data_IF_728863109882
#
_entry.id   IF_728863109882
#
_cell.length_a   1.000
_cell.length_b   1.000
_cell.length_c   1.000
_cell.angle_alpha   90.00
_cell.angle_beta   90.00
_cell.angle_gamma   90.00
#
_symmetry.space_group_name_H-M   'P 1'
#
loop_
_entity.id
_entity.type
_entity.pdbx_description
1 polymer ?
#
# COMPACT_ATOMS: atom_id res chain seq x y z
N UNK A 1 -13.72 15.77 -17.75
CA UNK A 1 -14.50 15.58 -16.12
C UNK A 1 -14.12 14.27 -16.31
N UNK A 2 -13.22 13.54 -16.19
CA UNK A 2 -13.47 11.57 -15.90
C UNK A 2 -12.68 11.17 -14.90
N UNK A 3 -12.74 11.84 -13.95
CA UNK A 3 -11.83 11.56 -12.62
C UNK A 3 -12.97 11.34 -11.54
N UNK A 4 -13.91 11.73 -11.33
CA UNK A 4 -14.79 11.72 -10.11
C UNK A 4 -15.68 10.33 -9.80
N UNK A 5 -15.38 9.10 -10.62
CA UNK A 5 -16.43 8.13 -10.39
C UNK A 5 -15.64 6.86 -9.88
N UNK A 6 -14.29 6.51 -10.20
CA UNK A 6 -13.36 5.60 -9.78
C UNK A 6 -13.10 5.06 -8.22
N UNK A 7 -13.77 5.84 -7.11
CA UNK A 7 -13.67 5.69 -5.92
C UNK A 7 -14.63 4.52 -5.17
N UNK A 8 -15.16 3.71 -5.85
CA UNK A 8 -16.82 3.00 -5.39
C UNK A 8 -15.79 1.36 -5.77
N UNK A 9 -14.76 1.05 -5.24
CA UNK A 9 -14.73 -0.10 -3.75
C UNK A 9 -15.47 -1.17 -3.88
N UNK A 10 -15.90 -1.61 -4.76
CA UNK A 10 -16.67 -3.49 -5.15
C UNK A 10 -15.37 -4.08 -6.05
N UNK A 11 -14.73 -4.79 -5.34
CA UNK A 11 -14.53 -6.06 -6.37
C UNK A 11 -15.97 -7.11 -6.71
N UNK A 12 -15.81 -6.65 -8.35
CA UNK A 12 -16.98 -7.60 -8.98
C UNK A 12 -18.12 -6.90 -9.35
N UNK A 13 -18.38 -5.42 -9.33
CA UNK A 13 -19.00 -4.58 -10.45
C UNK A 13 -18.96 -4.92 -12.02
N UNK A 14 -19.31 -5.83 -12.99
CA UNK A 14 -19.29 -5.57 -14.06
C UNK A 14 -20.48 -5.10 -14.49
N UNK A 15 -20.27 -3.63 -14.71
CA UNK A 15 -21.74 -2.81 -15.72
C UNK A 15 -21.65 -3.33 -16.86
N UNK A 16 -22.93 -4.39 -17.28
CA UNK A 16 -23.07 -4.44 -18.74
C UNK A 16 -23.75 -3.30 -18.82
N UNK A 17 -23.60 -2.21 -20.10
CA UNK A 17 -25.18 -1.59 -20.21
C UNK A 17 -25.97 -2.56 -21.46
N UNK A 18 -27.05 -2.70 -20.60
CA UNK A 18 -28.10 -3.63 -21.61
C UNK A 18 -28.89 -2.26 -22.11
N UNK A 19 -28.40 -1.64 -23.31
CA UNK A 19 -28.84 -0.81 -24.06
C UNK A 19 -30.07 -1.17 -25.22
N UNK A 20 -31.45 -1.04 -24.56
CA UNK A 20 -32.65 -1.72 -25.00
C UNK A 20 -33.03 -0.55 -25.75
N UNK A 21 -32.29 -0.41 -27.21
CA UNK A 21 -32.34 0.64 -28.35
C UNK A 21 -33.73 0.26 -28.76
N UNK A 22 -35.06 0.81 -28.20
CA UNK A 22 -36.45 0.99 -28.91
C UNK A 22 -37.23 1.45 -28.38
N UNK A 23 -36.89 2.63 -28.36
CA UNK A 23 -38.20 3.73 -27.81
C UNK A 23 -38.27 4.83 -28.81
N UNK A 24 -39.90 5.64 -29.10
CA UNK A 24 -40.11 6.15 -30.72
C UNK A 24 -39.73 7.84 -29.81
N UNK A 25 -39.71 8.03 -28.45
CA UNK A 25 -39.40 9.13 -27.91
C UNK A 25 -37.75 9.43 -27.45
N UNK A 26 -36.79 9.12 -28.63
CA UNK A 26 -35.25 9.44 -28.14
C UNK A 26 -34.79 9.81 -26.39
N UNK A 27 -34.75 8.32 -26.43
CA UNK A 27 -34.78 8.79 -24.44
C UNK A 27 -34.46 7.13 -24.42
N UNK A 28 -32.93 7.76 -23.96
CA UNK A 28 -32.42 6.10 -23.26
C UNK A 28 -32.59 6.25 -21.91
N UNK A 29 -33.43 4.78 -21.74
CA UNK A 29 -33.81 4.22 -20.06
C UNK A 29 -32.40 3.48 -19.89
N UNK A 30 -31.49 4.12 -18.99
CA UNK A 30 -30.32 3.15 -18.41
C UNK A 30 -31.17 2.84 -17.16
N UNK A 31 -31.26 1.13 -17.19
CA UNK A 31 -31.50 0.09 -15.70
C UNK A 31 -30.32 0.00 -15.72
N UNK A 32 -29.55 0.60 -14.69
CA UNK A 32 -28.51 -0.20 -13.08
C UNK A 32 -29.19 -1.53 -12.91
N UNK A 33 -28.80 -2.23 -13.59
CA UNK A 33 -28.87 -3.98 -12.20
C UNK A 33 -28.11 -4.24 -11.42
N UNK A 34 -27.90 -3.57 -10.41
CA UNK A 34 -26.91 -3.89 -9.05
C UNK A 34 -27.47 -5.00 -8.22
N UNK A 35 -27.20 -6.06 -8.56
CA UNK A 35 -26.73 -7.41 -7.88
C UNK A 35 -25.99 -7.62 -7.40
N UNK A 36 -26.71 -7.48 -5.82
CA UNK A 36 -25.44 -7.18 -4.37
C UNK A 36 -25.28 -8.72 -4.86
N UNK A 37 -23.35 -8.95 -4.54
CA UNK A 37 -22.25 -9.21 -4.74
C UNK A 37 -22.95 -9.73 -3.34
N UNK A 38 -22.63 -11.12 -2.74
CA UNK A 38 -22.67 -11.48 -1.24
C UNK A 38 -21.28 -10.98 -0.31
N UNK A 39 -21.41 -10.87 0.98
CA UNK A 39 -20.25 -10.19 1.52
C UNK A 39 -19.12 -11.45 1.50
N UNK A 40 -17.93 -10.43 0.74
CA UNK A 40 -16.64 -11.41 0.60
C UNK A 40 -15.41 -10.92 1.85
N UNK A 41 -15.29 -11.92 2.27
CA UNK A 41 -14.34 -12.11 3.45
C UNK A 41 -12.67 -12.78 2.88
N UNK A 42 -11.96 -12.23 4.03
CA UNK A 42 -10.29 -12.50 3.55
C UNK A 42 -10.18 -13.98 4.71
N UNK A 43 -9.95 -14.78 4.10
CA UNK A 43 -9.36 -15.93 4.12
C UNK A 43 -7.75 -16.00 4.76
N UNK A 44 -7.29 -16.00 4.04
CA UNK A 44 -5.57 -15.62 4.52
C UNK A 44 -4.80 -14.28 3.99
N UNK A 45 -3.93 -13.87 4.87
CA UNK A 45 -3.26 -13.10 4.44
C UNK A 45 -1.26 -13.53 4.19
N UNK A 46 -1.19 -13.65 2.76
CA UNK A 46 0.06 -14.55 2.10
C UNK A 46 0.98 -13.65 2.26
N UNK A 47 2.34 -13.08 2.72
CA UNK A 47 3.24 -12.86 2.48
C UNK A 47 4.39 -13.16 1.95
N UNK A 48 5.04 -12.60 0.69
CA UNK A 48 5.89 -13.90 0.09
C UNK A 48 7.49 -12.62 -0.42
N UNK A 49 8.32 -13.11 -0.43
CA UNK A 49 9.80 -12.17 -0.98
C UNK A 49 10.01 -11.14 0.26
N UNK A 50 9.65 -10.81 1.27
CA UNK A 50 10.17 -10.54 2.73
C UNK A 50 11.74 -11.22 3.33
N UNK A 51 12.71 -10.89 2.82
CA UNK A 51 13.35 -11.87 3.17
C UNK A 51 14.48 -11.25 4.52
N UNK A 52 14.88 -9.93 4.55
CA UNK A 52 15.05 -8.80 5.87
C UNK A 52 13.69 -8.61 6.60
N UNK A 53 12.79 -8.21 5.93
CA UNK A 53 11.76 -7.40 7.10
C UNK A 53 10.62 -8.68 7.32
N UNK A 54 10.47 -8.41 8.81
CA UNK A 54 9.81 -9.66 9.02
C UNK A 54 8.19 -9.32 9.08
N UNK A 55 7.56 -10.40 8.79
CA UNK A 55 5.60 -10.21 8.34
C UNK A 55 5.89 -9.36 9.16
N UNK A 56 5.41 -9.23 10.50
CA UNK A 56 4.52 -8.59 10.94
C UNK A 56 4.72 -6.92 10.74
N UNK A 57 6.25 -6.33 10.34
CA UNK A 57 6.21 -5.33 9.54
C UNK A 57 5.39 -4.89 8.77
N UNK A 58 4.98 -5.83 7.51
CA UNK A 58 4.22 -5.74 6.69
C UNK A 58 2.68 -6.15 7.45
N UNK A 59 2.50 -7.10 7.85
CA UNK A 59 0.99 -7.08 8.38
C UNK A 59 0.29 -6.23 9.40
N UNK A 60 1.42 -5.33 9.91
CA UNK A 60 0.33 -4.25 10.81
C UNK A 60 -0.24 -3.28 9.50
N UNK A 61 0.96 -2.71 8.78
CA UNK A 61 0.32 -1.78 7.51
C UNK A 61 -1.30 -1.92 7.10
N UNK A 62 -1.95 -3.09 7.41
CA UNK A 62 -3.26 -3.52 6.75
C UNK A 62 -3.99 -3.51 7.89
N UNK A 63 -5.39 -2.57 7.89
CA UNK A 63 -6.02 -2.12 8.31
C UNK A 63 -7.23 -3.70 8.57
N UNK A 64 -6.51 -4.16 8.18
CA UNK A 64 -7.82 -5.75 7.99
C UNK A 64 -7.16 -7.25 8.12
N UNK A 65 -7.71 -7.92 8.69
CA UNK A 65 -7.39 -9.32 9.27
C UNK A 65 -8.00 -10.47 8.40
N UNK A 66 -7.51 -11.56 9.41
CA UNK A 66 -8.03 -12.81 8.63
C UNK A 66 -9.26 -13.23 8.97
N UNK A 67 -10.20 -13.56 8.19
CA UNK A 67 -11.82 -13.62 8.42
C UNK A 67 -12.65 -12.07 8.75
N UNK A 68 -11.91 -11.07 8.35
CA UNK A 68 -12.45 -9.89 8.35
C UNK A 68 -13.25 -9.72 6.91
N UNK A 69 -14.36 -8.68 6.88
CA UNK A 69 -15.05 -8.41 5.47
C UNK A 69 -14.10 -7.91 4.20
N UNK A 70 -13.78 -8.50 3.24
CA UNK A 70 -13.17 -8.25 2.22
C UNK A 70 -13.58 -6.46 1.94
N UNK A 71 -12.80 -5.45 2.13
CA UNK A 71 -12.39 -3.89 2.29
C UNK A 71 -11.62 -3.72 1.17
N UNK A 72 -11.86 -3.08 0.09
CA UNK A 72 -10.78 -2.52 -0.88
C UNK A 72 -10.28 -1.53 -0.51
N UNK A 73 -10.91 -0.55 0.10
CA UNK A 73 -10.23 0.88 0.76
C UNK A 73 -9.25 0.43 1.81
N UNK A 74 -9.46 -0.48 2.64
CA UNK A 74 -8.50 -0.86 3.38
C UNK A 74 -7.33 -1.47 2.98
N UNK A 75 -7.44 -2.33 1.85
CA UNK A 75 -6.21 -2.92 1.14
C UNK A 75 -5.68 -1.70 0.56
N UNK A 76 -6.03 -1.35 -0.56
CA UNK A 76 -5.19 0.14 -1.12
C UNK A 76 -4.59 1.02 -0.03
N UNK A 77 -5.20 1.19 0.67
CA UNK A 77 -4.76 2.19 1.98
C UNK A 77 -3.19 1.69 2.87
N UNK A 78 -3.63 0.13 3.22
CA UNK A 78 -2.57 -0.31 3.63
C UNK A 78 -1.29 -0.63 2.51
N UNK A 79 -1.76 -1.04 1.46
CA UNK A 79 -0.17 -1.12 0.44
C UNK A 79 0.27 0.26 -0.17
N UNK A 80 -0.69 1.32 0.29
CA UNK A 80 0.04 2.78 0.25
C UNK A 80 0.69 3.10 1.42
N UNK A 81 0.53 2.53 2.77
CA UNK A 81 1.43 2.60 3.89
C UNK A 81 2.58 1.86 3.50
N UNK A 82 2.19 0.47 3.27
CA UNK A 82 3.61 -0.23 2.59
C UNK A 82 4.66 0.43 1.61
N UNK A 83 4.38 1.23 0.37
CA UNK A 83 4.75 1.93 -0.14
C UNK A 83 5.61 3.22 0.33
N UNK A 84 4.88 3.80 1.69
CA UNK A 84 5.40 4.78 2.33
C UNK A 84 6.17 4.26 3.44
N UNK A 85 6.60 2.83 3.68
CA UNK A 85 7.70 3.00 4.51
C UNK A 85 9.31 2.93 3.66
N UNK A 86 9.27 3.19 2.48
CA UNK A 86 10.82 2.71 1.84
C UNK A 86 11.53 1.94 1.89
N UNK A 87 11.06 0.56 2.76
CA UNK A 87 11.84 -0.71 2.54
C UNK A 87 11.82 -1.76 1.07
N UNK A 88 10.72 -1.09 0.66
CA UNK A 88 10.14 -1.75 -0.95
C UNK A 88 10.25 -1.47 -2.16
N UNK A 89 11.41 -2.07 -2.91
CA UNK A 89 11.22 -1.01 -4.30
C UNK A 89 9.66 -1.47 -4.86
N UNK A 90 9.05 -2.66 -5.29
CA UNK A 90 8.32 -3.07 -5.37
C UNK A 90 6.91 -3.59 -4.19
N UNK A 91 5.71 -3.38 -4.82
CA UNK A 91 4.93 -3.75 -3.57
C UNK A 91 3.53 -4.09 -4.51
N UNK A 92 3.12 -5.58 -4.43
CA UNK A 92 2.34 -5.99 -5.02
C UNK A 92 0.96 -6.79 -4.17
N UNK A 93 -0.20 -5.82 -4.37
CA UNK A 93 -1.11 -6.41 -3.39
C UNK A 93 -2.44 -7.22 -4.24
N UNK A 94 -2.58 -8.24 -4.33
CA UNK A 94 -3.90 -8.68 -4.98
C UNK A 94 -4.61 -10.03 -4.16
N UNK A 95 -5.97 -9.53 -4.37
CA UNK A 95 -6.92 -11.09 -4.02
C UNK A 95 -6.85 -11.97 -5.12
N UNK A 96 -6.43 -13.04 -4.39
CA UNK A 96 -6.95 -14.54 -5.33
C UNK A 96 -8.04 -15.17 -4.32
N UNK A 97 -9.08 -15.75 -5.54
CA UNK A 97 -10.61 -16.64 -4.84
C UNK A 97 -9.80 -18.18 -4.38
N UNK A 98 -10.66 -18.77 -3.04
CA UNK A 98 -10.27 -19.33 -2.87
C UNK A 98 -11.33 -20.59 -2.74
N UNK A 99 -11.27 -22.07 -2.50
CA UNK A 99 -11.95 -23.31 -2.96
C UNK A 99 -13.45 -22.78 -2.14
N UNK A 100 -13.17 -21.64 -1.36
CA UNK A 100 -14.30 -21.42 -0.32
C UNK A 100 -15.23 -20.52 -0.76
N UNK A 101 -16.55 -20.56 -0.87
CA UNK A 101 -17.60 -19.25 -1.44
C UNK A 101 -17.02 -18.18 -0.26
N UNK A 102 -17.03 -16.96 -1.03
CA UNK A 102 -17.49 -15.84 -0.99
C UNK A 102 -15.82 -15.44 -0.13
N UNK A 103 -15.45 -16.73 -0.40
CA UNK A 103 -13.67 -16.37 0.32
C UNK A 103 -12.11 -15.65 -0.36
N UNK A 104 -11.57 -15.20 0.01
CA UNK A 104 -10.37 -14.74 -1.32
C UNK A 104 -9.08 -14.62 -0.28
N UNK A 105 -7.81 -14.85 -0.46
CA UNK A 105 -6.32 -14.99 0.10
C UNK A 105 -5.99 -13.64 -0.45
N UNK A 106 -5.37 -12.58 0.54
CA UNK A 106 -4.90 -11.57 -0.08
C UNK A 106 -3.44 -11.83 0.11
N UNK A 107 -2.86 -11.55 -1.61
CA UNK A 107 -1.59 -11.85 -1.48
C UNK A 107 -0.38 -10.55 -1.49
N UNK A 108 0.55 -10.78 -0.98
CA UNK A 108 1.61 -9.14 -0.74
C UNK A 108 2.62 -9.50 -1.33
N UNK A 109 2.94 -9.47 -2.91
CA UNK A 109 4.55 -9.37 -2.86
C UNK A 109 5.36 -8.31 -2.81
N UNK A 110 6.13 -8.78 -2.28
CA UNK A 110 7.67 -7.31 -2.09
C UNK A 110 8.58 -7.65 -2.67
N UNK A 111 9.19 -6.53 -3.35
CA UNK A 111 10.42 -6.64 -3.78
C UNK A 111 11.28 -5.66 -2.41
N UNK A 112 12.39 -6.46 -2.15
CA UNK A 112 13.27 -6.24 -0.88
C UNK A 112 14.09 -5.02 -1.26
N UNK A 113 14.44 -3.46 -1.32
CA UNK A 113 15.84 -2.73 -1.30
C UNK A 113 16.40 -1.88 -0.21
N UNK A 114 17.76 -1.59 -0.56
CA UNK A 114 18.33 -0.94 0.48
C UNK A 114 17.95 0.14 1.35
N UNK A 115 17.82 0.15 2.50
CA UNK A 115 17.22 1.01 3.32
C UNK A 115 18.21 1.48 4.20
N UNK A 116 19.40 1.51 4.03
CA UNK A 116 20.90 1.78 4.41
C UNK A 116 21.16 3.35 3.88
N UNK A 117 21.09 4.56 4.47
CA UNK A 117 22.12 5.80 3.81
C UNK A 117 23.05 6.12 4.42
N UNK A 118 23.96 6.89 3.76
CA UNK A 118 25.15 7.42 4.21
C UNK A 118 25.27 8.63 3.88
N UNK A 119 25.12 9.62 4.56
CA UNK A 119 25.21 10.94 4.48
C UNK A 119 26.71 12.14 4.97
N UNK A 120 26.72 13.03 3.82
CA UNK A 120 27.41 14.06 4.36
C UNK A 120 27.33 15.73 4.38
N UNK A 121 27.23 16.06 5.17
CA UNK A 121 27.15 17.97 5.18
C UNK A 121 28.19 18.55 5.82
N UNK A 122 28.26 19.46 4.99
CA UNK A 122 29.08 20.89 5.45
C UNK A 122 28.13 22.07 5.00
N UNK A 123 28.52 23.11 6.38
CA UNK A 123 27.89 24.04 6.79
C UNK A 123 28.47 25.16 6.99
N UNK A 124 28.18 27.03 7.04
CA UNK A 124 28.67 27.66 8.13
C UNK A 124 27.49 28.29 8.77
N UNK A 125 27.76 28.86 10.20
CA UNK A 125 27.21 29.37 10.99
C UNK A 125 27.73 30.69 11.38
N UNK A 126 27.31 31.89 11.38
CA UNK A 126 27.70 33.17 11.63
C UNK A 126 28.22 32.99 13.56
N UNK A 127 27.73 31.97 14.20
CA UNK A 127 27.94 32.05 15.54
C UNK A 127 29.21 30.89 15.95
N UNK A 128 29.25 30.19 15.04
CA UNK A 128 29.92 28.96 15.66
C UNK A 128 30.71 28.56 14.04
N UNK A 129 31.04 29.20 13.53
CA UNK A 129 32.00 28.65 12.06
C UNK A 129 31.99 27.73 11.46
N UNK A 130 32.59 27.21 10.29
CA UNK A 130 32.54 26.32 9.54
C UNK A 130 32.29 24.94 10.53
N UNK A 131 31.39 23.78 9.92
CA UNK A 131 31.08 22.77 10.39
C UNK A 131 31.02 21.51 9.51
N UNK A 132 31.13 20.23 10.17
CA UNK A 132 30.82 19.29 8.79
C UNK A 132 30.46 18.27 9.72
N UNK A 133 29.50 17.46 9.41
CA UNK A 133 28.87 16.12 9.15
C UNK A 133 29.15 14.64 8.43
N UNK A 134 28.98 14.03 9.35
CA UNK A 134 29.21 12.45 8.80
C UNK A 134 27.60 12.05 9.38
N UNK A 135 26.77 11.01 8.32
CA UNK A 135 25.67 10.55 8.70
C UNK A 135 25.45 9.15 8.59
N UNK A 136 24.68 8.45 9.15
CA UNK A 136 24.28 7.28 8.90
C UNK A 136 22.71 6.75 9.40
N UNK A 137 21.83 6.59 8.12
CA UNK A 137 20.23 6.28 8.51
C UNK A 137 20.43 4.76 8.30
N UNK A 138 19.91 3.64 8.86
CA UNK A 138 19.03 2.22 8.68
C UNK A 138 17.34 2.58 8.89
N UNK A 139 16.83 2.77 8.24
CA UNK A 139 15.39 2.90 7.86
C UNK A 139 14.75 1.24 8.64
N UNK A 140 15.42 0.41 8.32
CA UNK A 140 14.71 -0.63 8.45
C UNK A 140 15.88 -1.53 9.48
N UNK A 141 16.32 -1.55 10.78
CA UNK A 141 17.00 -1.86 11.36
C UNK A 141 16.79 -3.33 11.75
N UNK A 142 17.44 -4.26 11.16
CA UNK A 142 17.51 -5.85 11.05
C UNK A 142 16.03 -6.54 10.86
N UNK A 143 15.22 -5.65 10.25
CA UNK A 143 13.97 -5.99 9.45
C UNK A 143 12.59 -5.48 10.48
N UNK A 144 13.65 -5.11 11.57
CA UNK A 144 12.22 -4.82 12.91
C UNK A 144 11.24 -3.73 12.61
N UNK A 145 11.33 -2.96 11.29
CA UNK A 145 10.84 -1.82 11.04
C UNK A 145 11.09 -0.62 11.75
N UNK A 146 12.34 -0.74 13.11
CA UNK A 146 13.18 0.03 13.51
C UNK A 146 13.67 1.27 13.01
N UNK A 147 14.07 2.23 13.31
CA UNK A 147 15.08 3.39 12.77
C UNK A 147 16.29 3.28 13.55
N UNK A 148 17.37 3.58 13.07
CA UNK A 148 18.59 3.37 13.50
C UNK A 148 18.97 5.05 12.88
N UNK A 149 19.63 6.12 13.23
CA UNK A 149 20.51 6.97 13.04
C UNK A 149 21.21 7.44 13.83
N UNK A 150 22.75 7.26 13.07
CA UNK A 150 23.81 7.82 13.78
C UNK A 150 24.82 9.17 13.47
N UNK A 151 25.87 9.46 13.54
CA UNK A 151 26.02 10.91 12.57
C UNK A 151 27.47 11.19 14.06
N UNK A 152 28.19 12.14 13.20
CA UNK A 152 29.10 12.70 14.12
C UNK A 152 29.08 14.33 13.50
N UNK A 153 29.67 15.16 14.24
CA UNK A 153 29.34 16.98 13.99
C UNK A 153 30.94 17.32 14.46
N UNK A 154 31.30 17.66 13.50
CA UNK A 154 32.51 18.40 14.25
C UNK A 154 32.80 19.59 13.24
N UNK A 155 33.02 21.09 14.13
CA UNK A 155 33.04 21.85 13.75
C UNK A 155 34.03 23.29 14.36
N UNK A 156 34.68 24.40 13.89
CA UNK A 156 35.08 25.22 14.29
C UNK A 156 34.81 26.51 14.97
N UNK A 157 35.15 26.56 16.28
CA UNK A 157 34.71 28.34 17.17
C UNK A 157 35.29 29.13 16.27
#
# INVERSE_FOLDING_TARGET
MSSYFASSGYPGINVYPDINSRNPNHTIDIKFVIEKAGKAFINQINITNNLKTEDKVIRREFKIAEGDIFNRSYIETGEKNLRGLDYFEKVFVYPTPTDKKDKYDLNIDVEEKSTSSIGFDVGYNTAGGLFGRLSFLERNLIGTGKILNAGVQSGKK
#
